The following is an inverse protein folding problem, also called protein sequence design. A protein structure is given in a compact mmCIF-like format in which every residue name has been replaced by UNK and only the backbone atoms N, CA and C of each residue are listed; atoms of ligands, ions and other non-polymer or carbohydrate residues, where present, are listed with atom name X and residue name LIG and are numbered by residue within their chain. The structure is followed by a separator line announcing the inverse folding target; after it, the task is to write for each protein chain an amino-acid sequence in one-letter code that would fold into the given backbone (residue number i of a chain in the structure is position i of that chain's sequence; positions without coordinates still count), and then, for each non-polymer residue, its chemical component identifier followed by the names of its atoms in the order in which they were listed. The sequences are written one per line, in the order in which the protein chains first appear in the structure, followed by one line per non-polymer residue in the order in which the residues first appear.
data_IF_795603550615
#
_entry.id   IF_795603550615
#
_cell.length_a   1.000
_cell.length_b   1.000
_cell.length_c   1.000
_cell.angle_alpha   90.00
_cell.angle_beta   90.00
_cell.angle_gamma   90.00
#
_symmetry.space_group_name_H-M   'P 1'
#
loop_
_entity.id
_entity.type
_entity.pdbx_description
1 polymer ?
#
# COMPACT_ATOMS: atom_id res chain seq x y z
N UNK A 1 18.08 -1.89 10.54
CA UNK A 1 17.02 -2.22 12.26
C UNK A 1 16.11 -2.53 11.75
N UNK A 2 15.04 -3.10 12.85
CA UNK A 2 13.84 -3.68 13.06
C UNK A 2 12.77 -2.49 12.75
N UNK A 3 11.68 -3.28 12.08
CA UNK A 3 10.77 -2.53 11.84
C UNK A 3 9.90 -1.65 12.63
N UNK A 4 10.08 -2.08 14.61
CA UNK A 4 9.29 -1.18 15.28
C UNK A 4 9.88 -0.17 15.75
N UNK A 5 11.74 -0.19 15.51
CA UNK A 5 12.37 0.67 15.94
C UNK A 5 12.51 1.62 14.38
N UNK A 6 11.90 1.60 13.42
CA UNK A 6 12.04 2.60 11.98
C UNK A 6 10.77 3.41 12.34
N UNK A 7 9.70 2.31 12.71
CA UNK A 7 8.49 2.95 12.93
C UNK A 7 7.98 3.97 14.01
N UNK A 8 8.92 3.81 15.42
CA UNK A 8 8.62 4.09 16.26
C UNK A 8 9.92 6.30 16.49
N UNK A 9 11.01 6.16 15.49
CA UNK A 9 11.54 7.01 15.51
C UNK A 9 10.69 8.13 14.56
N UNK A 10 9.88 7.89 13.62
CA UNK A 10 8.98 8.83 12.88
C UNK A 10 8.08 9.45 13.64
N UNK A 11 8.85 10.78 13.89
CA UNK A 11 8.00 11.81 14.41
C UNK A 11 6.66 12.62 13.35
N UNK A 12 5.58 12.85 14.32
CA UNK A 12 4.00 12.87 13.78
C UNK A 12 4.23 14.41 13.74
N UNK A 13 3.46 15.05 13.33
CA UNK A 13 2.53 16.61 13.55
C UNK A 13 2.78 17.09 14.68
N UNK A 14 2.41 16.35 15.73
CA UNK A 14 2.43 17.13 16.87
C UNK A 14 3.92 17.19 17.44
N UNK A 15 4.90 16.05 16.94
CA UNK A 15 6.70 16.61 17.45
C UNK A 15 7.11 17.24 16.42
N UNK A 16 6.58 18.16 15.94
CA UNK A 16 7.43 18.73 14.65
C UNK A 16 7.92 17.99 13.71
N UNK A 17 7.02 16.73 13.13
CA UNK A 17 7.01 15.79 12.12
C UNK A 17 6.18 16.20 10.79
N UNK A 18 7.07 15.83 9.66
CA UNK A 18 6.07 15.77 8.31
C UNK A 18 5.81 14.85 7.63
N UNK A 19 5.85 13.63 8.25
CA UNK A 19 6.00 12.24 7.54
C UNK A 19 4.57 11.23 7.61
N UNK A 20 3.51 11.61 8.74
CA UNK A 20 2.49 10.85 9.39
C UNK A 20 1.72 12.36 10.58
N UNK A 21 0.35 11.88 10.35
CA UNK A 21 -0.44 12.67 10.90
C UNK A 21 -0.68 12.13 12.35
N UNK A 22 -0.24 11.07 12.40
CA UNK A 22 -0.31 10.66 13.98
C UNK A 22 0.58 9.50 14.12
N UNK A 23 1.53 9.10 15.66
CA UNK A 23 2.58 7.92 15.20
C UNK A 23 2.54 7.98 16.92
N UNK A 24 2.11 6.69 17.70
CA UNK A 24 2.24 6.36 18.76
C UNK A 24 1.58 5.80 19.33
N UNK A 25 0.99 5.14 20.50
CA UNK A 25 0.03 3.61 21.45
C UNK A 25 -0.96 4.44 20.44
N UNK A 26 -1.92 3.00 19.93
CA UNK A 26 -3.12 2.60 19.56
C UNK A 26 -4.32 3.19 20.32
N UNK A 27 -4.34 3.24 21.96
CA UNK A 27 -4.84 3.85 23.00
C UNK A 27 -5.27 5.26 22.50
N UNK A 28 -4.55 5.75 22.51
CA UNK A 28 -4.17 7.34 22.29
C UNK A 28 -4.86 7.77 21.02
N UNK A 29 -4.26 6.83 20.38
CA UNK A 29 -5.40 7.47 18.75
C UNK A 29 -6.54 7.09 18.40
N UNK A 30 -6.99 6.07 19.42
CA UNK A 30 -9.11 5.34 19.68
C UNK A 30 -9.71 6.56 20.70
N UNK A 31 -8.87 7.62 21.55
CA UNK A 31 -9.17 8.74 22.37
C UNK A 31 -9.70 9.80 21.10
N UNK A 32 -8.85 10.06 20.04
CA UNK A 32 -8.57 11.51 19.20
C UNK A 32 -9.51 11.20 17.97
N UNK A 33 -9.63 9.59 17.40
CA UNK A 33 -10.33 9.39 16.30
C UNK A 33 -12.08 9.80 16.27
N UNK A 34 -12.19 10.60 15.43
CA UNK A 34 -13.60 11.06 15.02
C UNK A 34 -15.15 9.89 14.98
N UNK A 35 -16.01 9.90 15.77
CA UNK A 35 -16.47 8.68 15.80
C UNK A 35 -17.59 8.99 14.50
N UNK A 36 -17.35 10.29 13.84
CA UNK A 36 -18.38 10.29 12.82
C UNK A 36 -17.96 9.79 11.40
N UNK A 37 -16.23 9.34 11.35
CA UNK A 37 -15.79 8.76 10.40
C UNK A 37 -15.36 7.77 9.75
N UNK A 38 -15.81 6.53 9.23
CA UNK A 38 -15.37 5.67 8.90
C UNK A 38 -15.29 4.35 10.07
N UNK A 39 -16.44 4.51 10.65
CA UNK A 39 -17.18 3.02 11.98
C UNK A 39 -16.45 2.15 11.76
N UNK A 40 -16.51 1.14 10.60
CA UNK A 40 -15.52 0.38 10.44
C UNK A 40 -14.46 -0.07 10.40
N UNK A 41 -13.67 0.66 10.79
CA UNK A 41 -12.09 0.89 10.79
C UNK A 41 -11.92 1.14 11.89
N UNK A 42 -12.59 2.00 12.69
CA UNK A 42 -12.69 2.11 14.01
C UNK A 42 -12.74 1.00 15.26
N UNK A 43 -14.19 0.29 14.93
CA UNK A 43 -14.64 -1.09 15.45
C UNK A 43 -13.24 -2.18 14.88
N UNK A 44 -12.44 -2.06 13.94
CA UNK A 44 -11.36 -2.97 13.89
C UNK A 44 -9.98 -2.50 14.61
N UNK A 45 -9.77 -1.20 14.68
CA UNK A 45 -8.79 -0.49 15.83
C UNK A 45 -9.07 -1.14 17.31
N UNK A 46 -10.77 -0.77 17.50
CA UNK A 46 -10.86 -1.29 19.47
C UNK A 46 -10.63 -2.67 19.26
N UNK A 47 -11.44 -4.14 17.97
CA UNK A 47 -10.90 -5.02 18.23
C UNK A 47 -9.42 -5.40 18.47
N UNK A 48 -8.53 -4.89 17.99
CA UNK A 48 -6.90 -5.15 17.59
C UNK A 48 -6.50 -4.64 19.42
N UNK A 49 -6.78 -3.45 20.02
CA UNK A 49 -6.68 -2.99 20.87
C UNK A 49 -6.73 -3.97 22.25
N UNK A 50 -8.10 -4.32 22.02
CA UNK A 50 -8.58 -5.45 22.99
C UNK A 50 -7.46 -6.94 23.13
N UNK A 51 -7.02 -7.27 21.69
CA UNK A 51 -6.12 -8.33 21.74
C UNK A 51 -4.67 -7.85 21.91
N UNK A 52 -4.18 -6.61 22.10
CA UNK A 52 -2.72 -5.96 22.72
C UNK A 52 -2.99 -4.80 23.03
N UNK A 53 -3.00 -4.47 24.06
CA UNK A 53 -2.56 -3.19 24.68
C UNK A 53 -1.63 -2.31 24.32
N UNK A 54 -0.11 -2.91 23.65
CA UNK A 54 1.07 -2.32 24.01
C UNK A 54 1.18 -2.01 22.17
N UNK A 55 -0.29 -2.22 21.35
CA UNK A 55 0.17 -1.76 19.83
C UNK A 55 0.33 -0.33 19.75
N UNK A 56 1.20 0.23 18.59
CA UNK A 56 0.99 1.39 18.06
C UNK A 56 0.19 1.41 16.82
N UNK A 57 0.08 2.73 16.48
CA UNK A 57 -0.49 2.79 15.36
C UNK A 57 0.22 4.08 14.74
N UNK A 58 0.39 4.04 13.33
CA UNK A 58 0.83 5.51 12.09
C UNK A 58 0.21 5.76 11.18
N UNK A 59 -0.35 6.57 11.22
CA UNK A 59 -1.66 7.08 10.74
C UNK A 59 -1.25 8.08 9.36
N UNK A 60 -1.49 7.87 7.99
CA UNK A 60 -1.06 8.63 7.11
C UNK A 60 0.19 8.94 6.68
N UNK A 61 1.05 7.70 7.22
CA UNK A 61 2.60 7.57 6.77
C UNK A 61 2.96 8.11 5.54
N UNK A 62 3.71 8.93 4.86
CA UNK A 62 4.21 9.74 4.05
C UNK A 62 5.22 8.74 3.62
N UNK A 63 5.25 8.74 2.00
CA UNK A 63 6.34 8.16 1.80
C UNK A 63 7.02 8.88 0.03
N UNK A 64 8.19 8.47 -0.21
CA UNK A 64 8.70 9.05 -1.33
C UNK A 64 8.57 8.01 -2.28
N UNK A 65 8.02 8.87 -3.62
CA UNK A 65 7.99 7.43 -4.69
C UNK A 65 9.71 7.22 -5.26
N UNK A 66 10.30 5.94 -4.91
CA UNK A 66 11.79 5.60 -5.27
C UNK A 66 12.10 5.99 -6.74
N UNK A 67 12.59 7.10 -6.73
CA UNK A 67 12.81 7.39 -8.58
C UNK A 67 14.16 6.94 -9.20
N UNK A 68 14.80 5.81 -8.35
CA UNK A 68 15.84 4.85 -8.99
C UNK A 68 15.00 3.78 -9.52
N UNK A 69 14.02 3.21 -8.77
CA UNK A 69 13.21 2.46 -9.65
C UNK A 69 12.28 2.40 -10.72
N UNK A 70 12.03 3.62 -10.64
CA UNK A 70 11.44 3.86 -12.24
C UNK A 70 12.03 4.80 -13.22
N UNK A 71 13.13 4.89 -12.69
CA UNK A 71 14.34 5.64 -13.80
C UNK A 71 15.31 4.31 -14.24
N UNK A 72 15.15 3.34 -13.74
CA UNK A 72 15.94 2.09 -14.65
C UNK A 72 14.63 1.34 -15.10
N UNK A 73 13.68 1.90 -15.32
CA UNK A 73 12.87 1.70 -16.66
C UNK A 73 11.97 0.68 -16.06
N UNK A 74 12.10 0.14 -14.35
CA UNK A 74 11.31 -1.07 -13.94
C UNK A 74 9.54 -1.00 -14.41
N UNK A 75 9.17 0.54 -13.66
CA UNK A 75 7.70 0.68 -13.92
C UNK A 75 7.74 1.76 -14.84
N UNK A 76 6.95 1.86 -16.08
CA UNK A 76 6.68 3.09 -16.68
C UNK A 76 5.97 4.05 -16.60
N UNK A 77 6.20 4.75 -15.60
CA UNK A 77 5.13 5.57 -15.56
C UNK A 77 6.04 7.28 -15.15
N UNK A 78 6.12 8.17 -16.18
CA UNK A 78 7.46 9.22 -15.62
C UNK A 78 6.07 10.15 -15.07
N UNK A 79 5.04 10.12 -14.96
CA UNK A 79 3.69 11.67 -14.22
C UNK A 79 4.07 11.25 -13.16
N UNK A 80 4.44 9.93 -12.33
CA UNK A 80 4.81 9.90 -10.75
C UNK A 80 6.46 10.99 -10.51
N UNK A 81 7.43 11.29 -11.61
CA UNK A 81 8.19 11.85 -10.75
C UNK A 81 7.95 13.58 -11.00
N UNK A 82 6.62 14.15 -11.56
CA UNK A 82 5.89 15.21 -11.33
C UNK A 82 5.68 15.49 -10.32
N UNK A 83 5.41 14.38 -9.11
CA UNK A 83 4.94 14.99 -7.89
C UNK A 83 6.33 15.85 -6.69
N UNK A 84 6.03 16.45 -6.11
CA UNK A 84 6.87 16.92 -5.07
C UNK A 84 6.81 16.60 -4.04
N UNK A 85 7.62 16.21 -2.48
CA UNK A 85 7.64 15.96 -1.79
C UNK A 85 7.21 14.73 -1.26
N UNK A 86 6.28 13.76 -0.34
CA UNK A 86 6.03 12.69 -0.12
C UNK A 86 4.69 12.06 -0.69
N UNK A 87 4.54 12.08 -1.54
CA UNK A 87 3.32 11.90 -2.11
C UNK A 87 2.41 10.57 -1.98
N UNK A 88 2.85 9.28 -1.84
CA UNK A 88 2.30 8.16 -1.14
C UNK A 88 2.16 8.32 0.03
N UNK A 89 0.86 7.87 0.71
CA UNK A 89 0.23 7.99 1.71
C UNK A 89 0.09 6.26 1.89
N UNK A 90 0.27 5.88 2.55
CA UNK A 90 0.00 4.77 3.46
C UNK A 90 -1.11 5.09 4.92
N UNK A 91 -2.08 4.98 5.30
CA UNK A 91 -3.43 5.29 5.52
C UNK A 91 -2.89 4.23 7.28
N UNK A 92 -2.86 3.56 7.18
CA UNK A 92 -2.76 2.76 8.90
C UNK A 92 -1.51 1.70 9.00
N UNK A 93 -0.70 1.92 9.93
CA UNK A 93 0.40 1.08 10.44
C UNK A 93 0.47 0.66 11.38
N UNK A 94 -0.12 -0.69 11.75
CA UNK A 94 -0.57 -1.25 13.01
C UNK A 94 0.87 -1.97 13.11
N UNK A 95 1.49 -1.23 14.23
CA UNK A 95 3.17 -2.17 14.62
C UNK A 95 2.99 -2.66 16.06
N UNK A 96 3.73 -3.08 16.42
CA UNK A 96 3.99 -3.98 17.59
C UNK A 96 5.18 -5.00 17.77
N UNK A 97 5.35 -5.35 18.94
CA UNK A 97 6.26 -6.47 19.61
C UNK A 97 5.11 -7.37 20.45
N UNK A 98 5.92 -8.77 20.16
CA UNK A 98 5.71 -9.97 20.93
C UNK A 98 6.84 -10.91 21.35
N UNK A 99 6.69 -11.00 22.04
CA UNK A 99 8.22 -11.86 22.59
C UNK A 99 9.36 -11.12 21.98
N UNK A 100 10.25 -11.89 20.68
CA UNK A 100 11.40 -11.50 19.96
C UNK A 100 10.82 -10.54 18.62
N UNK A 101 9.87 -11.09 18.75
CA UNK A 101 9.06 -10.96 17.25
C UNK A 101 8.50 -9.37 16.92
N UNK A 102 9.43 -8.19 16.22
CA UNK A 102 8.74 -7.15 15.93
C UNK A 102 7.88 -7.03 14.46
N UNK A 103 6.84 -6.55 14.47
CA UNK A 103 6.37 -6.90 13.29
C UNK A 103 4.92 -5.64 13.19
N UNK A 104 4.89 -5.29 11.60
CA UNK A 104 4.03 -4.53 11.13
C UNK A 104 2.66 -4.87 10.18
N UNK A 105 1.22 -4.62 10.53
CA UNK A 105 0.32 -4.45 9.19
C UNK A 105 0.07 -3.01 8.87
N UNK A 106 0.14 -2.88 7.57
CA UNK A 106 -0.69 -2.08 6.49
C UNK A 106 -2.32 -2.68 6.48
N UNK A 107 -2.70 -1.76 7.20
CA UNK A 107 -4.30 -1.62 6.91
C UNK A 107 -5.12 -0.36 6.06
N UNK A 108 -5.73 -1.16 4.80
CA UNK A 108 -6.54 -0.24 4.12
C UNK A 108 -7.60 0.17 4.39
N UNK A 109 -8.99 0.83 4.25
CA UNK A 109 -10.11 0.85 4.12
C UNK A 109 -10.49 0.04 3.10
N UNK A 110 -11.37 -1.06 3.28
CA UNK A 110 -11.88 -1.86 2.54
C UNK A 110 -12.66 -1.35 1.80
N UNK A 111 -12.43 -1.81 0.01
CA UNK A 111 -13.39 -1.81 -0.85
C UNK A 111 -13.26 -2.93 -2.59
N UNK A 112 -14.13 -3.10 -3.12
CA UNK A 112 -14.10 -4.19 -3.91
C UNK A 112 -12.76 -4.45 -4.24
N UNK A 113 -11.70 -3.17 -4.71
CA UNK A 113 -10.41 -3.54 -5.32
C UNK A 113 -9.26 -2.92 -4.21
N UNK A 114 -9.74 -2.61 -2.83
CA UNK A 114 -8.81 -1.72 -2.14
C UNK A 114 -7.68 -2.40 -1.84
N UNK A 115 -7.26 -3.92 -2.32
CA UNK A 115 -6.70 -4.62 -1.30
C UNK A 115 -5.25 -4.55 -2.60
N UNK A 116 -5.66 -4.52 -3.79
CA UNK A 116 -4.56 -4.14 -4.88
C UNK A 116 -3.96 -3.00 -3.97
N UNK A 117 -4.26 -1.56 -3.54
CA UNK A 117 -3.65 -0.60 -2.90
C UNK A 117 -2.13 -1.26 -2.34
N UNK A 118 -3.53 -1.66 -1.16
CA UNK A 118 -2.53 -2.01 0.28
C UNK A 118 -1.50 -3.10 -0.46
N UNK A 119 -1.30 -4.09 -1.55
CA UNK A 119 -0.48 -4.42 -1.97
C UNK A 119 1.11 -3.89 -2.62
N UNK A 120 0.58 -2.34 -3.50
CA UNK A 120 0.98 -1.18 -4.07
C UNK A 120 1.92 -0.63 -2.70
N UNK A 121 1.12 -0.25 -1.85
CA UNK A 121 1.68 0.34 -0.62
C UNK A 121 2.66 -0.51 0.32
N UNK A 122 2.59 -1.70 0.16
CA UNK A 122 3.92 -2.89 0.80
C UNK A 122 4.97 -3.07 0.00
N UNK A 123 4.28 -3.18 -1.65
CA UNK A 123 5.60 -2.51 -2.13
C UNK A 123 6.39 -1.82 -2.50
N UNK A 124 6.11 -0.81 -2.55
CA UNK A 124 6.26 0.64 -2.49
C UNK A 124 7.06 1.04 -0.95
N UNK A 125 6.84 0.87 0.08
CA UNK A 125 7.13 1.01 1.13
C UNK A 125 8.86 0.45 1.54
N UNK A 126 8.70 -1.04 0.90
CA UNK A 126 9.49 -2.40 0.93
C UNK A 126 9.78 -2.44 -0.40
N UNK A 127 10.21 -1.97 -0.98
CA UNK A 127 11.49 -1.93 -2.52
C UNK A 127 12.75 -1.43 -1.93
N UNK A 128 13.70 -2.07 -2.83
CA UNK A 128 14.81 -1.60 -2.38
C UNK A 128 15.25 0.13 -2.20
N UNK A 129 16.44 0.36 -1.83
CA UNK A 129 16.62 2.10 -1.05
C UNK A 129 15.13 2.49 -0.28
N UNK A 130 14.16 2.07 -0.31
CA UNK A 130 13.20 2.32 0.40
C UNK A 130 13.39 2.36 1.74
N UNK A 131 12.76 2.92 2.88
CA UNK A 131 12.98 2.83 4.21
C UNK A 131 12.85 1.62 5.30
N UNK A 132 11.76 1.05 4.68
CA UNK A 132 11.55 -0.36 5.19
C UNK A 132 12.39 -1.63 3.95
N UNK A 133 12.93 -1.18 3.32
CA UNK A 133 13.41 -2.33 2.11
C UNK A 133 13.96 -3.30 3.04
N UNK A 134 14.62 -3.53 4.12
CA UNK A 134 15.23 -4.37 5.38
C UNK A 134 14.21 -5.44 5.94
N UNK A 135 12.80 -4.50 6.00
CA UNK A 135 11.77 -4.84 6.63
C UNK A 135 10.39 -5.60 6.22
N UNK A 136 11.07 -6.41 4.90
CA UNK A 136 9.50 -6.58 4.17
C UNK A 136 9.24 -8.34 4.80
N UNK A 137 10.04 -8.61 5.64
CA UNK A 137 9.22 -10.02 6.25
C UNK A 137 9.19 -9.69 7.62
N UNK A 138 8.94 -8.46 8.08
CA UNK A 138 8.42 -8.01 9.17
C UNK A 138 6.99 -7.25 8.95
N UNK A 139 6.14 -6.93 7.70
CA UNK A 139 5.35 -6.30 6.86
C UNK A 139 4.64 -7.36 6.74
N UNK A 140 2.99 -6.96 6.78
CA UNK A 140 1.95 -7.38 6.11
C UNK A 140 1.07 -7.13 5.65
N UNK A 141 0.31 -7.04 4.52
CA UNK A 141 -0.76 -6.13 4.09
C UNK A 141 -1.74 -6.62 3.54
N UNK A 142 -2.62 -5.75 4.48
CA UNK A 142 -4.58 -6.29 4.62
C UNK A 142 -5.53 -5.16 4.31
N UNK A 143 -6.94 -5.46 3.86
CA UNK A 143 -7.73 -3.98 3.77
C UNK A 143 -8.92 -5.11 5.35
N UNK A 144 -9.39 -3.71 5.48
CA UNK A 144 -10.14 -3.01 6.53
C UNK A 144 -12.00 -4.05 6.32
N UNK A 145 -11.84 -5.25 5.81
CA UNK A 145 -13.11 -5.88 5.43
C UNK A 145 -14.28 -6.09 6.17
N UNK A 146 -13.50 -6.86 7.82
CA UNK A 146 -14.10 -7.14 8.60
C UNK A 146 -13.42 -7.57 9.79
N UNK A 147 -13.79 -7.32 11.62
CA UNK A 147 -13.05 -7.50 12.13
C UNK A 147 -12.28 -8.88 11.96
N UNK A 148 -13.45 -9.93 12.11
CA UNK A 148 -12.88 -11.36 12.27
C UNK A 148 -11.60 -11.66 11.29
N UNK A 149 -11.72 -11.24 10.36
CA UNK A 149 -10.43 -11.39 9.12
C UNK A 149 -9.66 -10.55 9.65
N UNK A 150 -9.30 -9.25 9.93
CA UNK A 150 -8.01 -8.61 10.45
C UNK A 150 -7.56 -8.98 11.84
N UNK A 151 -8.71 -9.90 12.56
CA UNK A 151 -8.06 -10.46 14.10
C UNK A 151 -7.28 -11.87 13.68
N UNK A 152 -8.20 -12.54 12.49
CA UNK A 152 -7.06 -13.66 12.57
C UNK A 152 -6.25 -13.77 11.68
N UNK A 153 -5.93 -12.47 10.79
CA UNK A 153 -4.45 -12.56 10.20
C UNK A 153 -3.46 -11.55 11.84
N UNK A 154 -4.18 -11.18 12.49
CA UNK A 154 -3.02 -9.90 13.67
C UNK A 154 -2.56 -11.42 14.62
N UNK A 155 -3.80 -12.05 15.10
CA UNK A 155 -3.15 -13.17 15.62
C UNK A 155 -2.21 -14.26 14.92
N UNK A 156 -1.52 -14.09 14.36
CA UNK A 156 -1.05 -15.13 13.33
C UNK A 156 0.36 -14.25 12.95
N UNK A 157 0.24 -13.18 13.10
CA UNK A 157 1.61 -11.96 12.85
C UNK A 157 2.38 -12.27 13.68
N UNK A 158 2.72 -12.40 14.91
CA UNK A 158 4.17 -12.53 15.65
C UNK A 158 4.23 -14.20 15.12
N UNK A 159 3.74 -15.35 15.33
CA UNK A 159 3.46 -16.43 15.32
C UNK A 159 4.17 -17.32 14.05
N UNK A 160 3.71 -16.53 12.89
CA UNK A 160 4.10 -16.60 11.14
C UNK A 160 4.66 -16.09 11.16
N UNK A 161 5.84 -16.74 9.85
CA UNK A 161 6.87 -15.72 8.96
C UNK A 161 5.69 -14.69 8.27
N UNK A 162 6.20 -13.39 7.91
CA UNK A 162 5.38 -12.17 7.10
C UNK A 162 5.00 -13.39 5.68
N UNK A 163 6.36 -13.07 5.25
CA UNK A 163 5.71 -13.99 4.25
C UNK A 163 5.00 -14.84 3.61
N UNK A 164 4.96 -15.50 4.80
CA UNK A 164 3.97 -16.79 4.55
C UNK A 164 2.31 -16.53 4.97
N UNK A 165 2.20 -15.74 6.12
CA UNK A 165 1.05 -15.01 5.79
C UNK A 165 0.24 -14.42 4.75
N UNK A 166 1.51 -13.45 4.61
CA UNK A 166 1.05 -12.52 3.17
C UNK A 166 0.54 -13.04 2.12
N UNK A 167 1.57 -14.45 1.73
CA UNK A 167 0.56 -15.59 0.78
C UNK A 167 -0.60 -15.89 0.83
N UNK A 168 -1.29 -16.18 2.02
CA UNK A 168 -2.49 -16.87 2.52
C UNK A 168 -3.46 -15.28 2.43
N UNK A 169 -3.43 -13.96 2.77
CA UNK A 169 -3.65 -12.74 2.40
C UNK A 169 -3.90 -12.32 0.90
N UNK A 170 -2.95 -12.91 -0.29
CA UNK A 170 -2.55 -13.24 -1.46
C UNK A 170 -3.50 -13.78 -2.20
N UNK A 171 -4.01 -15.18 -1.53
CA UNK A 171 -4.89 -16.21 -2.12
C UNK A 171 -6.13 -15.97 -1.76
N UNK A 172 -6.32 -14.97 -0.73
CA UNK A 172 -7.93 -15.05 -0.22
C UNK A 172 -8.32 -14.10 -1.43
N UNK A 173 -7.71 -13.12 -2.07
CA UNK A 173 -7.86 -12.23 -2.48
C UNK A 173 -8.09 -11.87 -4.31
N UNK A 174 -7.21 -12.65 -4.51
CA UNK A 174 -6.97 -13.12 -6.19
C UNK A 174 -6.57 -14.79 -6.55
N UNK A 175 -7.27 -15.31 -7.79
CA UNK A 175 -6.67 -16.26 -7.34
C UNK A 175 -5.91 -17.41 -8.36
N UNK A 176 -5.45 -15.71 -9.31
CA UNK A 176 -4.33 -15.80 -10.22
C UNK A 176 -3.91 -14.73 -10.71
N UNK A 177 -2.87 -14.44 -11.07
CA UNK A 177 -2.03 -12.88 -12.07
C UNK A 177 -3.29 -12.76 -12.87
N UNK A 178 -3.75 -13.58 -13.97
CA UNK A 178 -4.92 -12.65 -15.00
C UNK A 178 -5.99 -12.45 -14.15
N UNK A 179 -6.65 -12.56 -12.84
CA UNK A 179 -7.40 -12.05 -12.32
C UNK A 179 -6.90 -10.99 -11.59
N UNK A 180 -5.78 -10.91 -11.37
CA UNK A 180 -5.42 -9.58 -10.86
C UNK A 180 -5.19 -8.69 -11.69
N UNK A 181 -4.21 -8.72 -12.97
CA UNK A 181 -4.61 -7.98 -14.08
C UNK A 181 -5.66 -7.53 -14.08
N UNK A 182 -6.51 -8.27 -14.48
CA UNK A 182 -8.14 -7.97 -14.79
C UNK A 182 -8.82 -6.69 -13.73
N UNK A 183 -8.46 -7.10 -12.47
CA UNK A 183 -9.30 -6.57 -11.34
C UNK A 183 -8.58 -5.02 -11.48
N UNK A 184 -6.65 -4.85 -11.74
CA UNK A 184 -6.47 -3.97 -11.51
C UNK A 184 -6.38 -2.82 -12.83
N UNK A 185 -6.98 -3.43 -14.26
CA UNK A 185 -6.99 -3.06 -15.06
C UNK A 185 -8.81 -2.03 -14.51
N UNK A 186 -9.74 -3.19 -14.25
CA UNK A 186 -11.28 -2.54 -14.12
C UNK A 186 -10.93 -1.34 -13.13
N UNK A 187 -10.14 -1.18 -12.09
CA UNK A 187 -9.77 -0.34 -10.94
C UNK A 187 -9.21 0.72 -11.93
N UNK A 188 -8.33 0.75 -12.84
CA UNK A 188 -7.69 2.25 -13.00
C UNK A 188 -8.42 2.60 -14.51
N UNK A 189 -9.48 2.20 -14.85
CA UNK A 189 -10.35 2.47 -15.55
C UNK A 189 -11.98 3.06 -14.61
N UNK A 190 -11.88 2.63 -13.70
CA UNK A 190 -13.14 3.15 -13.08
C UNK A 190 -12.18 4.31 -12.29
N UNK A 191 -11.20 4.66 -11.91
CA UNK A 191 -10.35 5.66 -11.34
C UNK A 191 -10.37 6.99 -12.19
N UNK A 192 -10.37 6.33 -13.56
CA UNK A 192 -10.14 7.70 -14.81
C UNK A 192 -11.44 8.04 -15.34
N UNK A 193 -12.46 7.48 -15.24
CA UNK A 193 -14.26 7.54 -15.10
C UNK A 193 -14.36 8.85 -14.48
N UNK A 194 -14.15 8.67 -13.17
CA UNK A 194 -14.43 9.06 -11.82
C UNK A 194 -13.39 10.74 -11.80
N UNK A 195 -12.32 10.35 -12.55
CA UNK A 195 -10.87 11.75 -12.18
C UNK A 195 -11.83 12.63 -12.34
N UNK A 196 -12.49 13.40 -13.08
CA UNK A 196 -13.24 14.31 -13.60
C UNK A 196 -14.15 15.01 -12.04
N UNK A 197 -14.67 14.37 -11.52
CA UNK A 197 -16.09 14.35 -10.92
C UNK A 197 -15.09 14.58 -9.30
N UNK A 198 -14.30 13.67 -9.38
CA UNK A 198 -13.41 13.84 -7.77
C UNK A 198 -12.76 15.07 -7.89
N UNK A 199 -11.93 15.21 -9.28
CA UNK A 199 -11.04 16.71 -9.32
C UNK A 199 -12.42 18.06 -8.96
N UNK A 200 -13.22 17.68 -9.83
CA UNK A 200 -14.68 18.98 -9.73
C UNK A 200 -14.69 18.96 -8.25
N UNK A 201 -14.51 17.93 -6.95
CA UNK A 201 -15.50 17.91 -5.94
C UNK A 201 -14.58 18.60 -4.92
N UNK A 202 -13.03 18.32 -5.03
CA UNK A 202 -11.82 18.48 -4.11
C UNK A 202 -11.42 19.38 -4.15
N UNK A 203 -11.02 20.13 -1.96
CA UNK A 203 -10.89 21.65 -1.83
C UNK A 203 -9.57 21.72 -2.21
N UNK A 204 -8.71 20.58 -2.39
CA UNK A 204 -7.11 20.85 -3.04
C UNK A 204 -6.94 20.55 -4.48
N UNK A 205 -7.22 20.66 -5.49
CA UNK A 205 -6.87 20.30 -6.74
C UNK A 205 -5.52 19.76 -6.98
N UNK A 206 -4.17 20.34 -5.84
CA UNK A 206 -3.29 19.85 -6.33
C UNK A 206 -3.26 18.50 -5.40
N UNK A 207 -3.25 18.34 -4.22
CA UNK A 207 -3.26 16.76 -3.80
C UNK A 207 -4.68 15.99 -3.88
N UNK A 208 -5.51 16.14 -4.84
CA UNK A 208 -6.37 15.21 -5.48
C UNK A 208 -5.55 14.64 -6.81
N UNK A 209 -4.77 15.48 -7.66
CA UNK A 209 -3.96 15.30 -8.74
C UNK A 209 -2.78 14.05 -8.17
N UNK A 210 -2.52 14.51 -7.04
CA UNK A 210 -1.24 13.76 -6.86
C UNK A 210 -2.39 12.20 -6.63
N UNK A 211 -2.68 12.25 -5.66
CA UNK A 211 -3.71 10.95 -5.35
C UNK A 211 -4.21 10.14 -6.53
N UNK A 212 -4.75 11.14 -7.56
CA UNK A 212 -4.92 10.56 -8.99
C UNK A 212 -3.76 9.67 -9.36
N UNK A 213 -2.40 10.29 -9.73
CA UNK A 213 -1.39 9.98 -10.38
C UNK A 213 -0.72 8.74 -9.07
N UNK A 214 -0.96 9.12 -8.06
CA UNK A 214 -0.42 7.89 -7.58
C UNK A 214 -1.35 6.84 -7.39
N UNK A 215 -2.57 6.55 -7.29
CA UNK A 215 -3.21 4.95 -7.83
C UNK A 215 -2.88 4.93 -8.68
N UNK A 216 -2.73 4.91 -9.51
CA UNK A 216 -2.58 4.51 -11.25
C UNK A 216 -0.75 4.20 -10.47
N UNK A 217 -0.14 4.85 -10.28
CA UNK A 217 1.22 4.32 -9.97
C UNK A 217 1.25 2.48 -9.05
N UNK A 218 0.34 2.87 -8.42
CA UNK A 218 0.14 1.74 -6.85
C UNK A 218 -0.25 0.69 -8.02
N UNK A 219 -1.24 0.84 -8.92
CA UNK A 219 -1.85 -0.17 -9.77
C UNK A 219 -0.59 -0.89 -11.09
N UNK A 220 -0.11 -0.19 -11.66
CA UNK A 220 1.01 -0.16 -12.79
C UNK A 220 1.98 -0.93 -11.35
N UNK A 221 2.36 -0.74 -10.34
CA UNK A 221 3.43 -1.17 -9.22
C UNK A 221 3.11 -2.83 -9.05
N UNK A 222 1.69 -2.74 -8.49
CA UNK A 222 1.00 -4.50 -8.06
C UNK A 222 1.44 -5.46 -9.45
N UNK A 223 1.02 -4.94 -10.40
CA UNK A 223 0.64 -5.91 -11.77
C UNK A 223 2.15 -6.14 -12.40
N UNK A 224 3.30 -5.30 -12.32
CA UNK A 224 4.62 -5.62 -12.46
C UNK A 224 5.24 -6.29 -11.47
N UNK A 225 5.13 -6.43 -10.00
CA UNK A 225 5.50 -7.03 -9.31
C UNK A 225 5.12 -8.31 -8.68
N UNK A 226 4.07 -8.56 -9.23
CA UNK A 226 3.31 -9.94 -8.84
C UNK A 226 3.75 -10.66 -10.20
N UNK A 227 4.14 -10.35 -11.41
CA UNK A 227 4.51 -10.79 -12.48
C UNK A 227 5.94 -11.03 -12.10
N UNK A 228 6.33 -10.36 -11.82
CA UNK A 228 7.80 -10.94 -11.21
C UNK A 228 8.52 -11.55 -10.16
N UNK A 229 7.45 -11.49 -9.43
CA UNK A 229 7.83 -12.94 -8.08
C UNK A 229 7.21 -14.28 -8.65
N UNK A 230 6.42 -14.31 -9.48
CA UNK A 230 5.18 -15.06 -10.50
C UNK A 230 6.71 -16.21 -10.46
N UNK A 231 7.00 -17.18 -10.05
CA UNK A 231 8.04 -18.30 -10.21
C UNK A 231 7.69 -19.60 -11.16
N UNK A 232 6.01 -19.63 -11.02
CA UNK A 232 5.61 -20.61 -11.99
C UNK A 232 5.41 -19.97 -13.49
N UNK A 233 5.19 -18.68 -13.46
CA UNK A 233 5.41 -18.00 -14.88
C UNK A 233 6.88 -17.84 -15.48
N UNK A 234 7.76 -17.61 -14.65
CA UNK A 234 9.04 -17.64 -14.39
C UNK A 234 9.60 -18.84 -15.57
N UNK A 235 9.40 -20.11 -14.69
CA UNK A 235 9.48 -21.26 -15.20
C UNK A 235 8.72 -22.04 -16.11
N UNK A 236 7.67 -22.11 -16.20
CA UNK A 236 6.52 -22.09 -17.05
C UNK A 236 5.95 -21.31 -18.47
N UNK A 237 6.29 -20.05 -18.42
CA UNK A 237 6.41 -19.28 -19.65
C UNK A 237 7.40 -18.73 -20.28
N UNK A 238 8.17 -18.29 -19.27
CA UNK A 238 9.52 -17.60 -19.73
C UNK A 238 10.77 -18.88 -19.89
N UNK A 239 10.39 -20.38 -19.65
CA UNK A 239 11.49 -20.89 -19.66
C UNK A 239 12.98 -20.67 -18.73
N UNK A 240 12.95 -20.16 -17.36
CA UNK A 240 13.52 -19.36 -16.76
C UNK A 240 14.64 -17.90 -17.24
N UNK A 241 13.78 -17.60 -17.86
CA UNK A 241 14.49 -16.18 -18.82
C UNK A 241 13.88 -15.24 -18.01
N UNK A 242 14.47 -14.74 -17.01
CA UNK A 242 14.41 -13.09 -16.27
C UNK A 242 14.03 -12.18 -17.39
N UNK A 243 14.79 -12.05 -18.30
CA UNK A 243 14.45 -10.83 -19.27
C UNK A 243 12.95 -11.17 -20.08
N UNK A 244 12.77 -12.13 -20.65
CA UNK A 244 11.60 -12.44 -20.76
C UNK A 244 10.31 -11.76 -20.09
N UNK A 245 10.17 -12.63 -18.92
CA UNK A 245 9.75 -12.18 -18.14
C UNK A 245 9.37 -10.90 -17.02
N UNK A 246 10.51 -10.04 -17.48
CA UNK A 246 10.28 -8.89 -17.24
C UNK A 246 9.87 -7.73 -18.31
N UNK A 247 9.83 -8.34 -19.40
CA UNK A 247 9.38 -7.60 -20.56
C UNK A 247 8.39 -7.60 -20.76
N UNK A 248 7.55 -8.99 -20.34
CA UNK A 248 6.23 -9.31 -20.25
C UNK A 248 5.53 -8.34 -19.06
N UNK A 249 6.06 -8.53 -17.74
CA UNK A 249 5.76 -7.68 -16.52
C UNK A 249 5.71 -6.00 -17.19
N UNK A 250 6.50 -5.50 -17.81
CA UNK A 250 6.56 -3.97 -18.55
C UNK A 250 5.07 -4.01 -19.31
N UNK A 251 5.18 -4.23 -20.19
CA UNK A 251 4.06 -4.59 -20.71
C UNK A 251 2.48 -4.60 -20.13
N UNK A 252 2.38 -5.70 -19.32
CA UNK A 252 0.95 -5.64 -18.81
C UNK A 252 1.17 -4.45 -17.50
N UNK A 253 2.16 -3.96 -17.41
CA UNK A 253 2.13 -2.09 -16.24
C UNK A 253 1.51 -1.23 -17.16
N UNK A 254 2.13 -1.51 -18.23
CA UNK A 254 1.95 -0.53 -19.24
C UNK A 254 0.48 -0.40 -20.28
N UNK A 255 -0.01 -1.44 -20.29
CA UNK A 255 -1.81 -1.39 -20.21
C UNK A 255 -2.10 -1.14 -19.24
N UNK A 256 -2.03 -0.47 -17.85
CA UNK A 256 -2.96 0.05 -17.13
C UNK A 256 -3.03 1.69 -17.59
N UNK A 257 -4.41 1.43 -18.10
CA UNK A 257 -5.26 3.09 -18.09
C UNK A 257 -4.71 4.19 -17.33
N UNK A 258 -4.70 5.16 -17.37
CA UNK A 258 -4.43 6.23 -16.50
C UNK A 258 -4.44 8.04 -17.29
N UNK A 259 -5.19 9.19 -16.49
CA UNK A 259 -4.79 10.20 -17.36
C UNK A 259 -3.89 11.15 -17.19
N UNK A 260 -2.77 11.83 -18.09
CA UNK A 260 -2.13 11.87 -17.89
C UNK A 260 -1.68 13.69 -16.59
N UNK A 261 -0.16 13.50 -15.94
CA UNK A 261 -0.51 14.76 -15.12
C UNK A 261 -0.92 16.09 -15.70
N UNK A 262 -0.30 16.32 -16.92
CA UNK A 262 -0.37 17.64 -17.93
C UNK A 262 -1.99 17.86 -17.92
N UNK A 263 -2.53 16.72 -18.46
CA UNK A 263 -4.32 16.33 -18.99
C UNK A 263 -4.89 16.97 -17.33
N UNK A 264 -4.94 16.57 -16.38
CA UNK A 264 -5.12 16.55 -15.23
C UNK A 264 -5.43 17.83 -14.74
N UNK A 265 -3.95 18.55 -14.79
CA UNK A 265 -4.00 20.03 -14.73
C UNK A 265 -4.78 20.77 -15.36
N UNK A 266 -5.48 20.36 -16.79
CA UNK A 266 -6.11 21.15 -17.77
C UNK A 266 -7.67 21.10 -17.45
N UNK A 267 -7.74 19.78 -16.70
CA UNK A 267 -9.41 19.55 -16.62
C UNK A 267 -9.77 20.42 -14.82
N UNK A 268 -8.70 20.83 -14.65
CA UNK A 268 -9.56 22.22 -13.15
C UNK A 268 -9.58 23.31 -14.06
#
# INVERSE_FOLDING_TARGET
MAIYQILEEIKDVRKEGELCDFNGYLEDYLEVIDSSEDQPMKDILHALFEENHDLKICVNLRADINRQVISNQIIRYKDAFKLQGHPVICPVIIYGKQDDAERALILVQHSDRSYLYAKGLYYTLTEPYSFLADCKNELVAVTAESVDGVLATFRKLFSVKAGALQREADRNRFSNYEQLKKDALDEAEAVKENAETELREAEDKEAMIYSLVVRWFLLKKVVYVQYMVNKDMLQNVHEGNIKKQRNQAKINADEIPFISYSELWRSI
#
